data_IF_304521941871
#
_entry.id   IF_304521941871
#
_cell.length_a   1.000
_cell.length_b   1.000
_cell.length_c   1.000
_cell.angle_alpha   90.00
_cell.angle_beta   90.00
_cell.angle_gamma   90.00
#
_symmetry.space_group_name_H-M   'P 1'
#
loop_
_entity.id
_entity.type
_entity.pdbx_description
1 polymer ?
#
# COMPACT_ATOMS: atom_id res chain seq x y z
N UNK A 1 -20.09 -5.17 20.25
CA UNK A 1 -19.12 -4.16 19.79
C UNK A 1 -17.96 -5.14 20.15
N UNK A 2 -17.74 -5.94 21.07
CA UNK A 2 -16.54 -6.93 21.66
C UNK A 2 -16.40 -7.60 20.68
N UNK A 3 -17.77 -8.56 20.46
CA UNK A 3 -17.50 -9.83 19.97
C UNK A 3 -17.04 -8.97 18.19
N UNK A 4 -17.59 -7.92 17.42
CA UNK A 4 -17.15 -7.56 16.51
C UNK A 4 -15.93 -7.32 15.78
N UNK A 5 -15.45 -6.81 16.91
CA UNK A 5 -14.05 -6.23 16.82
C UNK A 5 -13.19 -7.60 16.98
N UNK A 6 -13.22 -8.31 17.63
CA UNK A 6 -12.42 -9.36 17.67
C UNK A 6 -12.97 -9.88 16.15
N UNK A 7 -13.65 -10.40 15.65
CA UNK A 7 -13.61 -10.73 14.50
C UNK A 7 -12.95 -10.17 13.55
N UNK A 8 -13.11 -8.47 13.29
CA UNK A 8 -12.50 -8.13 12.23
C UNK A 8 -11.04 -7.76 12.91
N UNK A 9 -10.34 -7.38 13.62
CA UNK A 9 -9.01 -7.86 14.09
C UNK A 9 -8.51 -8.79 13.49
N UNK A 10 -9.31 -10.37 13.77
CA UNK A 10 -8.65 -11.63 13.02
C UNK A 10 -8.60 -11.54 11.69
N UNK A 11 -9.62 -10.78 10.98
CA UNK A 11 -9.63 -11.17 9.11
C UNK A 11 -8.98 -10.33 9.06
N UNK A 12 -8.59 -8.52 9.59
CA UNK A 12 -7.78 -7.69 9.24
C UNK A 12 -6.06 -8.36 9.33
N UNK A 13 -5.50 -9.00 10.42
CA UNK A 13 -4.27 -10.13 10.71
C UNK A 13 -4.20 -11.08 9.66
N UNK A 14 -5.28 -11.70 9.35
CA UNK A 14 -5.00 -12.64 8.13
C UNK A 14 -4.89 -11.93 6.84
N UNK A 15 -5.45 -11.06 6.51
CA UNK A 15 -5.28 -10.33 5.33
C UNK A 15 -3.70 -9.81 5.29
N UNK A 16 -3.93 -9.08 6.45
CA UNK A 16 -2.25 -8.91 6.49
C UNK A 16 -1.11 -9.68 6.19
N UNK A 17 -1.46 -10.94 6.94
CA UNK A 17 -0.48 -11.67 6.44
C UNK A 17 -0.44 -12.11 5.23
N UNK A 18 -1.48 -12.25 4.64
CA UNK A 18 -1.57 -12.60 3.19
C UNK A 18 -1.11 -11.99 2.17
N UNK A 19 -1.10 -10.76 2.63
CA UNK A 19 -0.82 -9.25 1.73
C UNK A 19 0.65 -8.76 1.93
N UNK A 20 0.92 -8.91 3.14
CA UNK A 20 2.49 -8.32 3.50
C UNK A 20 3.66 -9.22 3.25
N UNK A 21 3.28 -10.61 3.02
CA UNK A 21 4.39 -11.16 1.68
C UNK A 21 4.58 -10.48 0.48
N UNK A 22 3.84 -10.36 -0.26
CA UNK A 22 3.52 -9.55 -1.64
C UNK A 22 4.65 -8.66 -1.71
N UNK A 23 3.55 -7.50 -0.52
CA UNK A 23 4.14 -6.50 -0.33
C UNK A 23 5.36 -6.35 0.27
N UNK A 24 6.02 -7.12 0.88
CA UNK A 24 7.41 -7.37 0.91
C UNK A 24 8.49 -7.32 0.37
N UNK A 25 8.09 -8.28 -0.96
CA UNK A 25 8.46 -8.80 -2.17
C UNK A 25 8.04 -7.75 -3.39
N UNK A 26 7.48 -6.78 -3.06
CA UNK A 26 7.07 -5.61 -3.99
C UNK A 26 8.23 -4.62 -3.34
N UNK A 27 7.87 -4.32 -2.35
CA UNK A 27 8.70 -3.37 -1.57
C UNK A 27 10.66 -3.58 -1.42
N UNK A 28 10.52 -4.58 -1.59
CA UNK A 28 11.98 -5.11 -1.14
C UNK A 28 12.89 -4.76 -2.42
N UNK A 29 12.11 -4.58 -3.32
CA UNK A 29 13.09 -4.10 -5.24
C UNK A 29 13.03 -5.24 -5.59
N UNK A 30 13.24 -4.82 -7.17
CA UNK A 30 13.55 -6.23 -8.20
C UNK A 30 14.97 -6.09 -8.05
N UNK A 31 15.63 -6.89 -7.95
CA UNK A 31 17.17 -7.61 -7.87
C UNK A 31 17.48 -6.76 -9.19
N UNK A 32 18.30 -5.67 -9.08
CA UNK A 32 18.66 -5.37 -9.97
C UNK A 32 20.33 -5.38 -10.57
N UNK A 33 20.41 -6.59 -11.72
CA UNK A 33 21.70 -7.30 -12.04
C UNK A 33 22.69 -6.13 -12.47
N UNK A 34 22.30 -5.05 -12.71
CA UNK A 34 23.28 -4.22 -13.63
C UNK A 34 23.94 -3.45 -12.02
N UNK A 35 22.82 -3.44 -11.02
CA UNK A 35 24.20 -2.37 -10.05
C UNK A 35 24.65 -3.29 -9.27
N UNK A 36 25.87 -3.13 -9.40
CA UNK A 36 26.62 -3.83 -8.25
C UNK A 36 26.78 -3.10 -6.88
N UNK A 37 26.72 -3.98 -5.72
CA UNK A 37 27.49 -3.49 -4.56
C UNK A 37 28.42 -4.04 -3.68
N UNK A 38 29.17 -3.56 -2.91
CA UNK A 38 30.19 -4.49 -1.84
C UNK A 38 29.11 -4.86 -0.70
N UNK A 39 27.86 -4.49 -0.36
CA UNK A 39 27.19 -5.02 0.70
C UNK A 39 25.74 -5.35 0.10
N UNK A 40 26.31 -6.44 -0.47
CA UNK A 40 24.75 -7.45 -0.58
C UNK A 40 23.99 -8.07 0.45
N UNK A 41 23.07 -8.19 0.44
CA UNK A 41 22.48 -9.13 1.48
C UNK A 41 22.72 -10.78 0.96
N UNK A 42 22.54 -11.36 2.06
CA UNK A 42 22.97 -13.23 1.46
C UNK A 42 22.42 -13.58 0.80
N UNK A 43 20.84 -13.45 0.08
CA UNK A 43 20.36 -14.01 -0.94
C UNK A 43 20.96 -13.24 -2.49
N UNK A 44 21.65 -11.91 -2.36
CA UNK A 44 21.88 -11.51 -3.30
C UNK A 44 23.65 -11.31 -3.74
N UNK A 45 24.28 -11.95 -2.99
CA UNK A 45 25.81 -12.56 -3.46
C UNK A 45 26.01 -12.91 -4.53
N UNK A 46 26.77 -12.45 -5.48
CA UNK A 46 27.88 -13.37 -6.47
C UNK A 46 28.67 -14.20 -6.08
N UNK A 47 28.78 -15.06 -5.84
CA UNK A 47 29.23 -16.29 -4.83
C UNK A 47 30.75 -16.30 -5.92
N UNK A 48 30.45 -16.25 -7.01
CA UNK A 48 31.81 -16.34 -8.29
C UNK A 48 32.23 -15.31 -8.26
N UNK A 49 32.14 -14.04 -8.37
CA UNK A 49 32.35 -12.68 -8.38
C UNK A 49 33.41 -12.60 -6.88
N UNK A 50 32.60 -12.65 -5.99
CA UNK A 50 33.09 -12.62 -4.62
C UNK A 50 34.14 -13.40 -4.36
N UNK A 51 34.48 -14.89 -4.72
CA UNK A 51 35.78 -16.23 -4.51
C UNK A 51 36.80 -15.29 -5.37
N UNK A 52 36.67 -14.73 -7.07
CA UNK A 52 37.01 -14.43 -7.80
C UNK A 52 37.94 -13.21 -6.99
N UNK A 53 37.23 -12.06 -6.61
CA UNK A 53 37.68 -10.67 -6.18
C UNK A 53 38.62 -11.01 -4.80
N UNK A 54 38.62 -12.57 -4.39
CA UNK A 54 39.18 -12.93 -2.90
C UNK A 54 40.50 -14.13 -3.11
N UNK A 55 40.47 -14.73 -4.36
CA UNK A 55 41.55 -15.30 -4.38
C UNK A 55 43.28 -15.37 -3.89
N UNK A 56 43.24 -14.23 -3.47
CA UNK A 56 44.22 -13.62 -2.85
C UNK A 56 44.28 -14.43 -1.21
N UNK A 57 42.88 -14.78 -0.88
CA UNK A 57 43.09 -14.85 0.44
C UNK A 57 42.71 -16.41 0.30
N UNK A 58 42.92 -17.40 -0.23
CA UNK A 58 42.50 -18.54 -0.70
C UNK A 58 43.34 -19.04 1.03
N UNK A 59 42.61 -20.08 1.33
CA UNK A 59 43.61 -21.00 2.82
C UNK A 59 43.33 -22.10 2.12
N UNK A 60 44.88 -22.95 1.88
CA UNK A 60 45.56 -24.16 1.74
C UNK A 60 44.53 -25.07 2.71
N UNK A 61 44.77 -25.14 3.90
CA UNK A 61 44.19 -25.90 4.67
C UNK A 61 42.81 -25.60 5.09
N UNK A 62 42.22 -25.37 4.92
CA UNK A 62 40.73 -24.67 4.98
C UNK A 62 39.60 -25.33 3.28
N UNK A 63 41.02 -25.21 2.22
CA UNK A 63 40.27 -25.57 1.15
C UNK A 63 39.53 -24.53 0.57
N UNK A 64 39.38 -22.83 0.69
CA UNK A 64 38.35 -22.55 1.36
C UNK A 64 38.74 -20.86 1.00
N UNK A 65 38.16 -19.72 0.13
CA UNK A 65 38.24 -18.56 0.31
C UNK A 65 37.87 -17.70 1.50
N UNK A 66 38.25 -17.01 2.20
CA UNK A 66 37.84 -16.18 3.31
C UNK A 66 37.61 -14.71 2.89
N UNK A 67 36.33 -14.31 2.18
CA UNK A 67 36.20 -13.02 1.55
C UNK A 67 36.45 -11.62 2.40
N UNK A 68 37.18 -10.94 1.99
CA UNK A 68 37.13 -9.83 2.75
C UNK A 68 35.91 -8.50 1.72
N UNK A 69 35.90 -8.66 1.08
CA UNK A 69 34.96 -8.02 0.29
C UNK A 69 33.93 -9.12 -0.46
N UNK A 70 32.71 -8.93 0.03
CA UNK A 70 31.45 -8.88 -1.41
C UNK A 70 31.08 -8.59 -2.55
N UNK A 71 30.75 -9.30 -3.24
CA UNK A 71 30.43 -9.02 -4.63
C UNK A 71 28.52 -8.89 -4.60
N UNK A 72 28.24 -8.50 -5.03
CA UNK A 72 26.55 -8.69 -5.07
C UNK A 72 25.90 -7.84 -6.31
N UNK A 73 24.45 -7.94 -6.19
CA UNK A 73 23.86 -7.50 -7.13
C UNK A 73 22.68 -6.31 -6.06
N UNK A 74 22.48 -5.01 -6.11
CA UNK A 74 21.93 -3.64 -5.51
C UNK A 74 20.49 -4.70 -6.02
N UNK A 75 19.52 -4.06 -4.83
CA UNK A 75 17.96 -3.91 -5.33
C UNK A 75 17.68 -2.68 -5.48
N UNK A 76 16.89 -2.20 -6.23
CA UNK A 76 15.97 -1.25 -6.72
C UNK A 76 15.32 -0.91 -5.84
N UNK A 77 15.08 -0.25 -4.76
CA UNK A 77 14.24 0.28 -3.89
C UNK A 77 13.73 1.20 -4.55
N UNK A 78 12.76 0.54 -5.21
CA UNK A 78 11.59 1.29 -5.54
C UNK A 78 10.54 1.61 -4.72
N UNK A 79 10.96 2.43 -4.15
CA UNK A 79 10.05 2.60 -2.84
C UNK A 79 8.62 2.81 -3.05
N UNK A 80 7.72 2.58 -2.95
CA UNK A 80 6.44 3.23 -3.64
C UNK A 80 6.18 4.65 -3.15
N UNK A 81 7.08 5.83 -4.37
CA UNK A 81 6.91 6.82 -3.64
C UNK A 81 5.70 7.32 -4.01
N UNK A 82 4.93 6.61 -4.76
CA UNK A 82 3.50 7.42 -4.72
C UNK A 82 2.53 7.77 -3.62
N UNK A 83 1.59 8.29 -3.63
CA UNK A 83 0.79 8.98 -2.70
C UNK A 83 -0.76 8.28 -3.23
N UNK A 84 -1.62 7.36 -2.03
CA UNK A 84 -2.98 7.13 -2.49
C UNK A 84 -3.74 8.18 -1.96
N UNK A 85 -4.60 8.07 -2.59
CA UNK A 85 -6.13 8.91 -2.09
C UNK A 85 -6.99 8.21 -2.39
N UNK A 86 -7.28 7.61 -1.40
CA UNK A 86 -8.62 6.59 -1.44
C UNK A 86 -9.90 7.05 -1.06
N UNK A 87 -10.99 7.40 -1.61
CA UNK A 87 -12.18 7.79 -1.62
C UNK A 87 -13.21 6.32 -1.79
N UNK A 88 -14.13 6.78 -0.67
CA UNK A 88 -15.22 5.18 -0.19
C UNK A 88 -16.40 5.65 -0.08
N UNK A 89 -17.58 4.88 -0.76
CA UNK A 89 -18.49 5.44 -0.78
C UNK A 89 -19.36 4.65 0.22
N UNK A 90 -19.82 5.33 1.18
CA UNK A 90 -20.61 4.69 2.39
C UNK A 90 -22.04 4.55 2.45
N UNK A 91 -22.99 5.05 0.58
CA UNK A 91 -24.22 5.05 0.25
C UNK A 91 -24.69 3.65 1.34
N UNK A 92 -26.08 3.45 1.39
CA UNK A 92 -27.49 2.26 2.20
C UNK A 92 -26.77 1.01 1.35
N UNK A 93 -26.31 0.99 0.05
CA UNK A 93 -25.94 0.14 -0.93
C UNK A 93 -24.50 -0.78 -0.69
N UNK A 94 -23.68 0.28 -0.13
CA UNK A 94 -22.39 -0.33 0.04
C UNK A 94 -22.17 -0.81 1.14
N UNK A 95 -23.28 -1.22 1.94
CA UNK A 95 -23.13 -1.66 3.51
C UNK A 95 -22.44 -2.68 3.68
N UNK A 96 -22.60 -3.82 2.89
CA UNK A 96 -21.90 -5.18 2.80
C UNK A 96 -20.23 -5.08 2.34
N UNK A 97 -19.96 -3.83 1.81
CA UNK A 97 -18.55 -3.56 0.96
C UNK A 97 -17.87 -2.61 1.86
N UNK A 98 -18.20 -2.02 2.80
CA UNK A 98 -17.94 -0.96 3.66
C UNK A 98 -16.14 -1.67 4.24
N UNK A 99 -17.05 -3.30 4.72
CA UNK A 99 -15.86 -3.42 5.60
C UNK A 99 -14.51 -4.23 4.86
N UNK A 100 -14.85 -4.33 3.49
CA UNK A 100 -13.84 -4.82 2.49
C UNK A 100 -12.99 -3.46 2.40
N UNK A 101 -13.31 -2.31 2.17
CA UNK A 101 -13.24 -1.29 1.84
C UNK A 101 -12.42 -0.94 2.77
N UNK A 102 -12.54 -0.82 4.16
CA UNK A 102 -12.00 -0.77 5.56
C UNK A 102 -10.92 -1.16 5.78
N UNK A 103 -10.65 -2.82 5.02
CA UNK A 103 -9.62 -3.75 5.37
C UNK A 103 -8.66 -3.40 4.41
N UNK A 104 -8.93 -2.57 3.13
CA UNK A 104 -7.90 -2.02 2.19
C UNK A 104 -7.34 -1.26 2.39
N UNK A 105 -8.14 -0.20 2.97
CA UNK A 105 -7.65 1.03 3.56
C UNK A 105 -6.66 0.69 4.96
N UNK A 106 -7.02 -0.08 5.68
CA UNK A 106 -6.04 -0.14 6.82
C UNK A 106 -4.65 -1.16 6.05
N UNK A 107 -4.47 -1.77 5.41
CA UNK A 107 -3.55 -2.26 4.60
C UNK A 107 -2.67 -0.93 4.14
N UNK A 108 -3.50 -0.38 3.19
CA UNK A 108 -3.02 0.67 3.11
C UNK A 108 -2.32 1.99 3.45
N UNK A 109 -2.72 1.90 4.68
CA UNK A 109 -2.06 2.77 6.21
C UNK A 109 -0.92 2.66 6.24
N UNK A 110 -0.46 1.73 6.06
CA UNK A 110 1.53 1.38 6.34
C UNK A 110 1.93 2.41 5.14
N UNK A 111 1.38 2.89 4.02
CA UNK A 111 1.71 3.18 2.74
C UNK A 111 1.12 5.00 3.67
N UNK A 112 1.52 6.12 2.37
CA UNK A 112 1.31 7.24 2.82
C UNK A 112 0.17 7.76 1.84
N UNK A 113 -1.16 7.03 2.54
CA UNK A 113 -2.76 7.69 1.81
C UNK A 113 -3.45 8.14 2.54
N UNK A 114 -4.12 8.67 2.20
CA UNK A 114 -5.49 9.63 2.06
C UNK A 114 -6.50 8.76 2.19
N UNK A 115 -7.66 8.71 3.29
CA UNK A 115 -8.64 8.18 3.17
C UNK A 115 -10.01 8.94 3.48
N UNK A 116 -10.87 8.89 2.56
CA UNK A 116 -11.95 9.60 2.59
C UNK A 116 -12.94 8.89 2.08
N UNK A 117 -14.16 8.96 3.23
CA UNK A 117 -15.44 8.51 3.03
C UNK A 117 -16.87 9.36 2.76
N UNK A 118 -17.64 8.91 2.31
CA UNK A 118 -18.47 10.11 1.40
C UNK A 118 -19.83 9.11 1.47
N UNK A 119 -21.18 9.75 1.62
CA UNK A 119 -22.49 9.74 1.14
C UNK A 119 -23.34 11.04 0.77
N UNK A 120 -23.88 11.51 1.11
CA UNK A 120 -24.60 13.22 1.57
C UNK A 120 -23.52 13.59 1.65
N UNK A 121 -22.35 13.39 2.32
CA UNK A 121 -21.71 14.16 2.99
C UNK A 121 -20.10 13.44 2.65
N UNK A 122 -19.16 14.60 3.06
CA UNK A 122 -17.87 14.26 2.73
C UNK A 122 -16.84 14.20 3.98
N UNK A 123 -16.11 12.86 4.74
CA UNK A 123 -15.92 12.83 5.80
C UNK A 123 -14.29 12.36 5.82
N UNK A 124 -13.18 13.04 6.14
CA UNK A 124 -12.04 12.90 6.08
C UNK A 124 -11.26 11.96 7.44
N UNK A 125 -11.31 10.41 6.76
CA UNK A 125 -10.92 9.56 7.46
C UNK A 125 -9.61 8.78 8.25
N UNK A 126 -8.51 10.55 7.23
CA UNK A 126 -7.14 9.83 7.08
C UNK A 126 -6.77 9.50 8.83
N UNK A 127 -6.89 10.56 10.09
CA UNK A 127 -6.54 10.82 10.79
C UNK A 127 -7.03 9.14 11.83
N UNK A 128 -7.94 8.26 11.36
CA UNK A 128 -7.90 7.13 11.82
C UNK A 128 -7.92 6.04 11.12
N UNK A 129 -6.69 6.08 10.35
CA UNK A 129 -6.15 5.06 9.63
C UNK A 129 -4.84 4.20 10.47
N UNK A 130 -4.80 4.47 11.55
CA UNK A 130 -3.89 3.95 12.75
C UNK A 130 -4.56 2.81 12.92
N UNK A 131 -6.11 2.78 13.24
CA UNK A 131 -6.69 1.70 13.89
C UNK A 131 -8.12 1.26 12.80
N UNK A 132 -8.00 0.22 11.81
CA UNK A 132 -9.03 -0.39 10.84
C UNK A 132 -10.11 -0.29 11.54
N UNK A 133 -10.37 -0.57 12.91
CA UNK A 133 -11.18 -0.87 13.42
C UNK A 133 -12.11 0.51 14.11
N UNK A 134 -11.11 1.95 14.08
CA UNK A 134 -11.97 3.40 14.21
C UNK A 134 -12.51 3.68 12.60
N UNK A 135 -11.83 3.40 11.82
CA UNK A 135 -12.22 3.42 10.25
C UNK A 135 -13.86 2.64 9.76
N UNK A 136 -13.84 1.32 9.80
CA UNK A 136 -14.88 0.55 10.05
C UNK A 136 -16.10 1.59 10.85
N UNK A 137 -15.90 2.03 12.33
CA UNK A 137 -16.75 2.73 13.28
C UNK A 137 -16.83 3.93 13.40
N UNK A 138 -15.78 4.66 12.95
CA UNK A 138 -15.82 5.83 12.65
C UNK A 138 -17.10 6.87 11.84
N UNK A 139 -17.58 5.80 11.46
CA UNK A 139 -18.60 6.52 10.03
C UNK A 139 -19.51 5.38 10.22
N UNK A 140 -21.21 5.97 10.61
CA UNK A 140 -22.32 5.64 10.50
C UNK A 140 -22.94 6.15 9.73
N UNK A 141 -22.51 6.43 8.31
CA UNK A 141 -22.89 7.43 7.18
C UNK A 141 -24.61 6.00 6.34
N UNK A 142 -25.19 6.85 5.93
CA UNK A 142 -26.41 5.65 5.53
C UNK A 142 -27.15 6.92 4.50
N UNK A 143 -26.90 7.77 4.44
CA UNK A 143 -27.71 8.64 3.14
C UNK A 143 -27.86 8.05 2.08
N UNK A 144 -28.14 9.16 0.85
CA UNK A 144 -28.16 8.94 -0.39
C UNK A 144 -26.27 9.07 -1.11
N UNK A 145 -26.34 9.04 -2.07
CA UNK A 145 -25.12 9.02 -2.46
C UNK A 145 -25.01 10.59 -3.51
N UNK A 146 -23.76 11.20 -3.39
CA UNK A 146 -22.92 12.40 -3.79
C UNK A 146 -21.70 12.07 -4.01
N UNK A 147 -21.14 11.67 -5.13
CA UNK A 147 -19.75 11.55 -5.60
C UNK A 147 -18.90 12.82 -6.12
N UNK A 148 -19.75 13.25 -6.66
CA UNK A 148 -19.28 14.58 -7.28
C UNK A 148 -18.07 15.81 -5.98
N UNK A 149 -18.52 15.82 -4.67
CA UNK A 149 -18.16 17.09 -3.76
C UNK A 149 -16.94 15.88 -3.55
N UNK A 150 -17.04 14.59 -2.97
CA UNK A 150 -15.76 13.81 -2.42
C UNK A 150 -14.80 13.75 -3.94
N UNK A 151 -14.91 13.88 -4.89
CA UNK A 151 -14.24 13.85 -5.83
C UNK A 151 -13.33 15.05 -5.70
N UNK A 152 -13.96 16.53 -5.87
CA UNK A 152 -13.44 17.53 -5.79
C UNK A 152 -12.28 17.55 -4.17
N UNK A 153 -13.25 17.43 -2.76
CA UNK A 153 -11.74 17.34 -1.73
C UNK A 153 -10.88 16.35 -2.47
N UNK A 154 -10.98 15.03 -2.57
CA UNK A 154 -9.83 14.35 -2.97
C UNK A 154 -9.09 15.00 -3.76
N UNK A 155 -9.27 16.19 -4.62
CA UNK A 155 -8.67 16.80 -5.49
C UNK A 155 -8.11 17.55 -5.20
N UNK A 156 -8.34 18.25 -4.32
CA UNK A 156 -7.61 19.31 -3.08
C UNK A 156 -6.34 18.73 -2.82
N UNK A 157 -6.37 17.47 -1.86
CA UNK A 157 -5.88 16.81 -0.90
C UNK A 157 -4.35 16.39 -1.74
N UNK A 158 -4.73 15.98 -3.19
CA UNK A 158 -3.67 15.88 -4.22
C UNK A 158 -2.95 16.94 -4.31
N UNK A 159 -1.53 16.12 -3.56
CA UNK A 159 -0.33 17.58 -3.84
C UNK A 159 0.43 17.36 -4.86
N UNK A 160 0.61 16.53 -5.61
CA UNK A 160 1.84 15.80 -6.61
C UNK A 160 1.10 14.84 -7.21
N UNK A 161 0.22 15.35 -8.56
CA UNK A 161 -0.63 14.25 -9.18
C UNK A 161 0.01 13.12 -9.88
N UNK A 162 1.23 13.70 -10.42
CA UNK A 162 2.49 12.89 -11.21
C UNK A 162 2.50 11.57 -10.16
N UNK A 163 2.96 11.97 -8.96
CA UNK A 163 3.26 11.01 -7.91
C UNK A 163 2.02 9.91 -7.04
N UNK A 164 0.74 10.46 -7.37
CA UNK A 164 -0.09 9.92 -7.00
C UNK A 164 -1.14 9.09 -7.52
N UNK A 165 -1.51 8.23 -6.73
CA UNK A 165 -2.75 7.61 -7.22
C UNK A 165 -4.06 7.78 -7.00
N UNK A 166 -5.10 7.69 -7.68
CA UNK A 166 -6.59 7.96 -6.67
C UNK A 166 -7.39 6.52 -7.09
N UNK A 167 -8.17 6.29 -6.28
CA UNK A 167 -8.71 4.86 -5.69
C UNK A 167 -10.24 5.78 -5.53
N UNK A 168 -11.18 5.12 -6.43
CA UNK A 168 -12.52 5.50 -6.19
C UNK A 168 -13.01 4.01 -5.73
N UNK A 169 -13.78 3.95 -4.83
CA UNK A 169 -14.39 2.49 -4.33
C UNK A 169 -16.00 2.88 -4.43
N UNK A 170 -16.75 2.32 -5.44
CA UNK A 170 -17.73 2.93 -4.96
C UNK A 170 -19.12 2.19 -6.14
N UNK A 171 -20.34 1.31 -6.18
CA UNK A 171 -21.23 1.02 -7.19
C UNK A 171 -21.29 1.74 -8.20
N UNK A 172 -20.93 2.94 -8.39
CA UNK A 172 -21.29 4.05 -8.99
C UNK A 172 -22.61 4.29 -9.45
N UNK A 173 -23.30 3.84 -8.45
CA UNK A 173 -24.95 4.37 -8.42
C UNK A 173 -24.67 5.59 -7.67
N UNK A 174 -24.88 7.08 -8.21
CA UNK A 174 -25.08 8.43 -8.09
C UNK A 174 -26.21 8.94 -8.24
N UNK A 175 -26.62 10.22 -7.31
CA UNK A 175 -28.21 11.13 -8.07
C UNK A 175 -27.29 12.09 -8.79
N UNK A 176 -26.44 11.89 -9.46
CA UNK A 176 -25.73 12.52 -10.68
C UNK A 176 -24.71 12.00 -11.61
N UNK A 177 -25.44 10.89 -12.44
CA UNK A 177 -23.84 9.85 -13.05
C UNK A 177 -23.22 11.04 -13.88
N UNK A 178 -23.79 12.20 -14.39
CA UNK A 178 -22.83 12.81 -15.56
C UNK A 178 -21.82 13.94 -15.27
N UNK A 179 -22.27 14.73 -13.92
CA UNK A 179 -21.45 15.04 -13.24
C UNK A 179 -20.29 14.54 -12.38
N UNK A 180 -20.51 13.59 -11.84
CA UNK A 180 -19.65 12.43 -11.43
C UNK A 180 -18.36 12.06 -12.47
N UNK A 181 -19.41 12.03 -14.04
CA UNK A 181 -17.89 11.22 -14.94
C UNK A 181 -17.18 12.70 -15.67
N UNK A 182 -17.76 13.68 -15.61
CA UNK A 182 -17.37 14.71 -15.94
C UNK A 182 -16.31 14.86 -14.92
N UNK A 183 -16.22 14.83 -13.11
CA UNK A 183 -15.19 14.91 -12.35
C UNK A 183 -14.03 14.35 -12.47
N UNK A 184 -14.61 12.70 -12.73
CA UNK A 184 -13.73 11.51 -12.87
C UNK A 184 -12.29 11.70 -13.85
N UNK A 185 -12.96 12.62 -15.20
CA UNK A 185 -11.89 12.81 -16.42
C UNK A 185 -11.19 14.12 -16.06
N UNK A 186 -11.48 14.68 -15.01
CA UNK A 186 -10.35 16.20 -15.15
C UNK A 186 -9.17 15.68 -13.98
#
# INVERSE_FOLDING_TARGET
>A
KATARTVVDKVVKEVEERIADRLQQSVRGALDRSRRTSRPQPADIDWNRTIAANLKNYVPDLGTVIPERLVGHGRRHRGIQKEFTICMDQSGSMSSSVIYASIMAAVMASIRSTLVAYDTAVTDLTPLLSDPVDVIFGTQLGGGTNTSPAIEYCRQTITRPADSVFILISDLYDSDPKQMLGRVGE
#
